data_IF_465528245356
#
_entry.id   IF_465528245356
#
_cell.length_a   1.000
_cell.length_b   1.000
_cell.length_c   1.000
_cell.angle_alpha   90.00
_cell.angle_beta   90.00
_cell.angle_gamma   90.00
#
_symmetry.space_group_name_H-M   'P 1'
#
loop_
_entity.id
_entity.type
_entity.pdbx_description
1 polymer ?
#
# COMPACT_ATOMS: atom_id res chain seq x y z
N UNK A 1 -1.32 -10.19 7.00
CA UNK A 1 -0.21 -11.00 6.93
C UNK A 1 0.62 -11.01 7.60
N UNK A 2 1.07 -12.30 8.75
CA UNK A 2 2.29 -12.53 9.62
C UNK A 2 3.38 -11.89 9.37
N UNK A 3 4.06 -12.22 7.52
CA UNK A 3 5.54 -11.80 7.09
C UNK A 3 5.44 -10.03 7.25
N UNK A 4 4.61 -9.32 6.78
CA UNK A 4 4.64 -8.31 7.49
C UNK A 4 4.91 -7.33 8.61
N UNK A 5 4.18 -8.42 9.66
CA UNK A 5 4.47 -7.81 10.83
C UNK A 5 5.77 -8.21 11.21
N UNK A 6 6.49 -8.97 11.18
CA UNK A 6 7.93 -9.36 11.42
C UNK A 6 8.51 -8.12 11.04
N UNK A 7 8.56 -7.10 10.06
CA UNK A 7 9.15 -6.11 9.53
C UNK A 7 8.83 -5.23 9.76
N UNK A 8 7.83 -5.03 10.81
CA UNK A 8 7.58 -3.82 11.81
C UNK A 8 6.40 -2.97 10.91
N UNK A 9 5.60 -3.83 9.84
CA UNK A 9 4.27 -2.91 9.43
C UNK A 9 3.32 -3.80 9.70
N UNK A 10 2.05 -2.82 9.76
CA UNK A 10 1.21 -3.04 9.95
C UNK A 10 -0.04 -3.49 8.94
N UNK A 11 -1.00 -4.37 8.07
CA UNK A 11 -1.80 -4.63 7.46
C UNK A 11 -1.82 -2.97 6.48
N UNK A 12 -2.27 -2.68 5.64
CA UNK A 12 -2.32 -1.92 4.67
C UNK A 12 -1.02 -0.72 5.06
N UNK A 13 -0.21 -0.51 5.85
CA UNK A 13 1.09 0.42 5.87
C UNK A 13 2.32 0.09 4.85
N UNK A 14 2.29 -1.53 4.14
CA UNK A 14 3.38 -1.74 3.24
C UNK A 14 2.59 -0.83 2.01
N UNK A 15 1.18 -0.77 1.46
CA UNK A 15 0.99 -0.21 0.22
C UNK A 15 1.16 1.26 0.49
N UNK A 16 1.11 2.13 1.78
CA UNK A 16 1.25 3.50 2.32
C UNK A 16 3.08 3.81 1.75
N UNK A 17 3.66 2.82 1.70
CA UNK A 17 5.05 2.29 1.94
C UNK A 17 5.19 2.43 0.51
N UNK A 18 4.90 1.45 -0.54
CA UNK A 18 4.87 1.50 -1.68
C UNK A 18 4.47 2.65 -2.47
N UNK A 19 3.34 3.14 -2.32
CA UNK A 19 3.26 4.45 -3.22
C UNK A 19 4.10 5.89 -2.94
N UNK A 20 4.33 5.82 -1.72
CA UNK A 20 5.59 6.55 -1.12
C UNK A 20 6.93 6.79 -2.01
N UNK A 21 7.54 5.07 -2.07
CA UNK A 21 8.47 4.48 -2.70
C UNK A 21 8.79 4.85 -4.71
N UNK A 22 7.35 4.73 -5.24
CA UNK A 22 7.41 4.46 -6.16
C UNK A 22 6.94 6.11 -7.07
N UNK A 23 6.16 7.20 -6.23
CA UNK A 23 5.54 8.37 -6.62
C UNK A 23 6.62 9.45 -5.96
N UNK A 24 6.87 9.10 -4.65
CA UNK A 24 7.75 9.74 -4.54
C UNK A 24 6.39 10.21 -2.80
N UNK A 25 7.05 11.61 -2.61
CA UNK A 25 6.29 12.70 -1.12
C UNK A 25 4.85 13.00 -1.75
N UNK A 26 4.34 12.46 -0.96
CA UNK A 26 2.48 12.69 -1.20
C UNK A 26 2.17 13.61 -0.33
N UNK A 27 1.05 14.60 -0.24
CA UNK A 27 0.08 15.03 0.55
C UNK A 27 -0.57 13.82 1.48
N UNK A 28 -0.68 14.16 2.68
CA UNK A 28 -1.33 13.37 3.53
C UNK A 28 -3.34 13.04 3.35
N UNK A 29 -3.32 14.09 2.70
CA UNK A 29 -4.89 14.40 2.46
C UNK A 29 -5.31 13.16 1.31
N UNK A 30 -4.33 13.04 0.42
CA UNK A 30 -4.07 12.62 -0.92
C UNK A 30 -4.33 11.23 -1.07
N UNK A 31 -3.58 11.12 0.38
CA UNK A 31 -3.37 9.36 0.77
C UNK A 31 -4.38 8.93 1.23
N UNK A 32 -4.97 9.97 1.90
CA UNK A 32 -6.49 9.58 2.69
C UNK A 32 -7.85 9.25 1.80
N UNK A 33 -7.56 9.79 0.56
CA UNK A 33 -8.70 9.97 -0.21
C UNK A 33 -8.03 8.55 -1.31
N UNK A 34 -6.95 8.40 -1.53
CA UNK A 34 -6.50 6.93 -2.22
C UNK A 34 -6.72 5.80 -1.24
N UNK A 35 -6.44 5.46 -0.74
CA UNK A 35 -6.61 4.78 0.60
C UNK A 35 -7.96 4.56 0.67
N UNK A 36 -8.80 5.01 0.63
CA UNK A 36 -10.28 5.28 1.09
C UNK A 36 -10.22 4.95 2.59
N UNK A 37 -9.69 6.25 2.98
CA UNK A 37 -9.76 5.95 4.72
C UNK A 37 -9.87 7.31 5.05
N UNK A 38 -10.35 7.67 6.25
CA UNK A 38 -10.47 8.77 7.22
C UNK A 38 -9.35 9.41 7.57
N UNK A 39 -8.93 11.19 7.21
CA UNK A 39 -8.08 11.37 7.66
C UNK A 39 -7.64 11.68 8.82
N UNK A 40 -8.24 10.85 10.55
CA UNK A 40 -7.95 10.61 11.45
C UNK A 40 -6.89 9.08 11.55
N UNK A 41 -7.67 8.24 10.52
CA UNK A 41 -6.75 6.93 10.47
C UNK A 41 -5.69 6.73 9.88
N UNK A 42 -5.39 7.75 8.40
CA UNK A 42 -4.38 7.75 7.96
C UNK A 42 -3.57 8.65 9.11
N UNK A 43 -3.82 9.86 9.39
CA UNK A 43 -2.89 10.49 10.58
C UNK A 43 -2.48 9.53 11.46
N UNK A 44 -3.07 8.28 11.88
CA UNK A 44 -2.55 7.27 13.02
C UNK A 44 -1.69 6.61 12.18
N UNK A 45 -2.08 5.89 11.39
CA UNK A 45 -0.60 5.51 10.27
C UNK A 45 0.28 6.37 10.18
N UNK A 46 0.32 7.55 9.41
CA UNK A 46 1.74 8.23 9.26
C UNK A 46 2.30 8.40 10.40
N UNK A 47 1.20 8.47 11.92
CA UNK A 47 1.79 8.67 12.50
C UNK A 47 3.08 7.32 13.16
N UNK A 48 2.83 6.71 12.97
CA UNK A 48 3.34 5.01 13.70
C UNK A 48 4.24 4.90 12.38
N UNK A 49 4.35 4.96 11.30
CA UNK A 49 5.13 4.80 10.27
C UNK A 49 6.83 5.83 10.87
N UNK A 50 6.32 7.07 11.44
CA UNK A 50 7.06 8.05 11.49
C UNK A 50 7.87 7.92 12.96
N UNK A 51 6.97 7.06 13.63
CA UNK A 51 7.67 6.76 15.14
C UNK A 51 8.86 5.36 14.60
N UNK A 52 8.49 4.81 13.63
CA UNK A 52 9.20 3.94 13.39
C UNK A 52 10.17 4.44 12.59
N UNK A 53 10.70 5.62 12.28
CA UNK A 53 11.19 5.83 11.70
C UNK A 53 11.67 5.85 10.12
N UNK A 54 10.52 5.61 9.78
CA UNK A 54 10.86 5.05 8.15
C UNK A 54 10.07 6.39 6.98
N UNK A 55 9.00 7.11 7.43
CA UNK A 55 8.78 8.33 7.03
C UNK A 55 9.26 9.66 7.94
N UNK A 56 8.86 10.77 7.30
CA UNK A 56 8.72 12.12 8.13
C UNK A 56 7.79 13.23 7.67
N UNK A 57 7.29 13.98 8.15
CA UNK A 57 6.51 15.16 7.79
C UNK A 57 6.35 16.28 7.64
N UNK A 58 6.69 16.89 6.08
CA UNK A 58 7.34 18.41 5.89
C UNK A 58 5.62 18.81 5.50
N UNK A 59 6.02 20.05 5.82
CA UNK A 59 4.90 21.48 5.30
C UNK A 59 4.96 21.18 4.03
N UNK A 60 3.79 21.65 3.40
CA UNK A 60 3.60 21.50 1.65
C UNK A 60 4.08 23.40 1.03
N UNK A 61 5.14 22.46 0.62
CA UNK A 61 5.89 24.07 -0.16
C UNK A 61 4.38 25.04 -0.96
N UNK A 62 3.34 24.18 -1.49
CA UNK A 62 2.46 25.44 -2.05
C UNK A 62 1.42 25.52 -1.48
N UNK A 63 0.84 25.01 0.12
CA UNK A 63 0.18 24.98 0.81
C UNK A 63 0.64 24.84 2.17
N UNK A 64 1.01 26.01 3.02
CA UNK A 64 1.23 25.80 4.69
C UNK A 64 0.16 24.66 5.66
N UNK A 65 -1.31 24.42 4.99
CA UNK A 65 -1.96 24.32 5.98
C UNK A 65 -1.53 22.34 5.42
N UNK A 66 -0.84 22.14 4.40
CA UNK A 66 -1.22 20.59 4.26
C UNK A 66 0.35 20.66 4.44
N UNK A 67 0.24 19.09 4.85
CA UNK A 67 1.83 18.40 4.97
C UNK A 67 1.70 17.24 4.05
N UNK A 68 3.27 17.06 3.57
CA UNK A 68 3.80 16.07 3.24
C UNK A 68 4.27 14.76 3.85
N UNK A 69 4.06 13.46 3.41
CA UNK A 69 4.71 12.77 3.86
C UNK A 69 5.67 11.94 2.88
N UNK A 70 6.84 11.97 3.25
CA UNK A 70 8.51 11.67 2.73
C UNK A 70 9.15 10.31 2.83
N UNK A 71 8.85 9.37 2.63
CA UNK A 71 10.07 8.47 2.59
C UNK A 71 11.56 9.13 3.65
N UNK A 72 11.80 8.46 4.89
CA UNK A 72 13.42 8.56 4.94
C UNK A 72 14.43 7.55 4.24
N UNK A 73 15.94 7.51 4.60
CA UNK A 73 16.61 6.73 3.85
C UNK A 73 16.34 5.43 4.72
N UNK A 74 15.84 5.11 5.86
CA UNK A 74 15.89 4.38 7.09
C UNK A 74 14.89 3.27 5.89
N UNK A 75 13.88 3.86 5.55
CA UNK A 75 13.01 3.15 4.73
C UNK A 75 13.50 2.66 3.54
N UNK A 76 14.45 2.75 3.27
CA UNK A 76 14.59 1.72 2.11
C UNK A 76 15.45 0.29 2.71
N UNK A 77 15.91 0.08 3.55
CA UNK A 77 15.69 -0.87 4.41
C UNK A 77 14.77 -2.13 4.14
N UNK A 78 13.50 -1.29 4.44
CA UNK A 78 12.26 -1.92 5.12
C UNK A 78 11.77 -1.82 3.50
N UNK A 79 11.85 -1.64 2.36
CA UNK A 79 11.50 -1.56 1.02
C UNK A 79 12.12 -2.72 0.50
N UNK A 80 13.10 -2.68 0.59
CA UNK A 80 13.68 -4.61 0.12
C UNK A 80 13.20 -5.69 0.98
N UNK A 81 12.94 -5.57 2.78
CA UNK A 81 12.51 -6.44 2.91
C UNK A 81 10.65 -6.85 2.12
N UNK A 82 10.32 -5.37 2.28
CA UNK A 82 9.18 -5.69 1.46
C UNK A 82 8.83 -6.32 0.38
N UNK A 83 9.78 -5.92 -0.65
CA UNK A 83 10.01 -6.26 -2.27
C UNK A 83 9.95 -8.30 -1.84
N UNK A 84 10.74 -8.33 -1.09
CA UNK A 84 11.16 -10.25 -1.18
C UNK A 84 9.68 -11.02 -0.30
N UNK A 85 9.13 -10.30 0.86
CA UNK A 85 8.01 -10.83 1.14
C UNK A 85 6.92 -10.63 -0.26
N UNK A 86 6.67 -9.74 -1.25
CA UNK A 86 5.82 -9.90 -2.04
C UNK A 86 6.14 -10.76 -3.32
N UNK A 87 7.49 -10.95 -3.72
CA UNK A 87 8.47 -11.63 -4.73
C UNK A 87 8.00 -13.19 -3.96
N UNK A 88 8.47 -13.70 -2.45
CA UNK A 88 7.83 -14.46 -2.41
C UNK A 88 6.32 -15.01 -2.15
N UNK A 89 5.59 -14.25 -2.04
CA UNK A 89 3.92 -14.31 -1.74
C UNK A 89 3.30 -14.37 -3.24
N UNK A 90 4.01 -14.11 -4.56
CA UNK A 90 3.57 -13.98 -5.38
C UNK A 90 4.10 -15.47 -5.61
N UNK A 91 5.50 -16.21 -5.80
CA UNK A 91 5.81 -17.40 -5.85
C UNK A 91 5.12 -18.43 -5.41
N UNK A 92 4.68 -17.88 -3.90
CA UNK A 92 3.56 -19.08 -3.45
C UNK A 92 2.48 -19.19 -4.29
N UNK A 93 2.10 -17.77 -4.28
CA UNK A 93 0.16 -17.74 -4.79
C UNK A 93 0.20 -18.56 -6.25
N UNK A 94 0.99 -18.39 -7.44
CA UNK A 94 1.35 -19.11 -8.66
C UNK A 94 1.69 -20.67 -8.26
N UNK A 95 2.95 -20.94 -7.48
CA UNK A 95 3.14 -21.98 -8.03
C UNK A 95 3.82 -22.57 -8.76
N UNK A 96 3.47 -23.83 -9.37
CA UNK A 96 3.60 -23.93 -10.71
C UNK A 96 3.22 -24.19 -11.09
N UNK A 97 2.09 -22.93 -11.39
CA UNK A 97 1.04 -22.69 -12.64
C UNK A 97 1.96 -22.21 -13.93
N UNK A 98 1.06 -22.77 -15.04
CA UNK A 98 1.72 -22.22 -16.20
C UNK A 98 1.30 -20.75 -16.70
N UNK A 99 1.67 -20.11 -17.40
CA UNK A 99 1.39 -18.76 -17.67
C UNK A 99 0.02 -18.73 -18.47
N UNK A 100 -0.63 -19.40 -18.97
CA UNK A 100 -1.89 -20.13 -19.37
C UNK A 100 -3.04 -20.22 -18.11
N UNK A 101 -2.44 -21.08 -17.34
CA UNK A 101 -3.31 -21.16 -16.03
C UNK A 101 -3.13 -19.90 -15.20
N UNK A 102 -2.61 -19.28 -15.18
CA UNK A 102 -2.55 -17.37 -14.50
C UNK A 102 -3.13 -17.12 -15.50
N UNK A 103 -3.10 -16.39 -16.48
CA UNK A 103 -4.48 -15.86 -17.70
C UNK A 103 -5.71 -16.37 -17.28
N UNK A 104 -5.66 -18.01 -17.15
CA UNK A 104 -6.98 -18.06 -16.77
C UNK A 104 -8.05 -18.09 -15.48
N UNK A 105 -6.56 -17.69 -14.49
CA UNK A 105 -7.50 -17.39 -13.05
C UNK A 105 -7.88 -16.33 -13.24
N UNK A 106 -6.67 -15.37 -13.86
CA UNK A 106 -7.08 -14.03 -13.54
C UNK A 106 -8.28 -13.42 -14.54
N UNK A 107 -9.07 -13.89 -15.73
CA UNK A 107 -9.82 -13.83 -16.08
C UNK A 107 -11.00 -14.08 -15.27
N UNK A 108 -10.89 -14.95 -14.70
CA UNK A 108 -11.84 -15.74 -13.51
C UNK A 108 -12.47 -14.56 -12.49
N UNK A 109 -11.06 -14.40 -11.64
CA UNK A 109 -11.23 -13.17 -10.71
C UNK A 109 -12.00 -12.33 -11.54
N UNK A 110 -11.67 -11.81 -12.49
CA UNK A 110 -12.07 -9.99 -12.93
C UNK A 110 -13.71 -10.12 -13.12
N UNK A 111 -14.34 -11.30 -13.67
CA UNK A 111 -15.53 -11.70 -13.63
C UNK A 111 -16.35 -11.62 -12.58
N UNK A 112 -15.59 -12.22 -11.30
CA UNK A 112 -16.14 -12.17 -10.21
C UNK A 112 -16.33 -10.98 -9.63
N UNK A 113 -15.29 -10.42 -10.27
CA UNK A 113 -15.29 -8.91 -9.48
C UNK A 113 -16.03 -7.65 -10.29
N UNK A 114 -16.34 -8.27 -11.54
CA UNK A 114 -17.26 -7.24 -12.09
C UNK A 114 -18.72 -8.05 -11.83
N UNK A 115 -18.83 -8.88 -11.51
CA UNK A 115 -20.91 -9.90 -11.27
C UNK A 115 -20.57 -8.76 -9.48
N UNK A 116 -19.83 -8.90 -8.96
CA UNK A 116 -19.88 -8.12 -7.47
C UNK A 116 -19.94 -6.47 -7.54
N UNK A 117 -19.60 -6.09 -7.98
CA UNK A 117 -19.52 -4.69 -8.22
C UNK A 117 -20.79 -4.33 -9.28
N UNK A 118 -21.06 -4.76 -10.42
CA UNK A 118 -22.79 -4.82 -11.41
C UNK A 118 -23.94 -5.03 -10.04
N UNK A 119 -23.43 -5.83 -8.80
CA UNK A 119 -24.45 -5.97 -8.50
C UNK A 119 -24.83 -4.80 -7.37
N UNK A 120 -24.19 -3.94 -6.99
CA UNK A 120 -24.08 -2.90 -6.01
C UNK A 120 -24.82 -2.01 -6.30
N UNK A 121 -25.19 -1.51 -7.91
CA UNK A 121 -26.17 -0.73 -8.49
C UNK A 121 -27.46 -0.81 -8.46
N UNK A 122 -28.13 -1.97 -7.67
CA UNK A 122 -29.24 -2.91 -8.05
C UNK A 122 -29.51 -2.32 -6.36
N UNK A 123 -29.56 -1.75 -5.57
CA UNK A 123 -30.87 -0.79 -4.46
C UNK A 123 -30.64 -0.22 -4.10
#
# INVERSE_FOLDING_TARGET
MQLLREVGLHTGQELLMMRLWESGPQRQVDLATEFDTDSASMTRTVQRLERAGYVRRVPDPDDRRATRVEPTPASLALRRQVERIWTELERLTVGEMTAEQQRDAIGVLDRIEGNLLGSSTAD
#
